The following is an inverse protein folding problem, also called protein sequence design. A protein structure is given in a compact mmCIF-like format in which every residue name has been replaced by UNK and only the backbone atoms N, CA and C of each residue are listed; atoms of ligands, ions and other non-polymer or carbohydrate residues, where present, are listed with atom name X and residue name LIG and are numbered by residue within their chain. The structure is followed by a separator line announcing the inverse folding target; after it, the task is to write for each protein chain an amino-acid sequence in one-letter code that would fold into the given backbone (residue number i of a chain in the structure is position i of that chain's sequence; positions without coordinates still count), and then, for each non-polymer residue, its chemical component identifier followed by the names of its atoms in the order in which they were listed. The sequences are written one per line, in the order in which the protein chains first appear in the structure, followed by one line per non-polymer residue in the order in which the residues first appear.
data_IF_516626556669
#
_entry.id   IF_516626556669
#
_cell.length_a   1.000
_cell.length_b   1.000
_cell.length_c   1.000
_cell.angle_alpha   90.00
_cell.angle_beta   90.00
_cell.angle_gamma   90.00
#
_symmetry.space_group_name_H-M   'P 1'
#
loop_
_entity.id
_entity.type
_entity.pdbx_description
1 polymer ?
#
# COMPACT_ATOMS: atom_id res chain seq x y z
N UNK A 1 11.32 45.62 -32.18
CA UNK A 1 12.64 44.82 -31.68
C UNK A 1 12.23 44.96 -30.33
N UNK A 2 12.02 45.51 -29.34
CA UNK A 2 11.48 44.90 -28.06
C UNK A 2 10.25 44.08 -27.88
N UNK A 3 9.30 43.66 -28.26
CA UNK A 3 8.06 42.69 -28.61
C UNK A 3 8.86 41.55 -28.62
N UNK A 4 9.92 41.13 -29.75
CA UNK A 4 10.06 40.19 -30.05
C UNK A 4 11.23 39.34 -29.09
N UNK A 5 12.18 39.95 -28.26
CA UNK A 5 12.62 40.05 -26.98
C UNK A 5 11.86 39.68 -26.02
N UNK A 6 10.73 40.23 -25.78
CA UNK A 6 9.87 39.95 -24.60
C UNK A 6 9.40 38.69 -24.83
N UNK A 7 8.88 38.14 -26.09
CA UNK A 7 8.08 37.25 -26.67
C UNK A 7 9.65 35.59 -26.75
N UNK A 8 10.24 36.14 -27.19
CA UNK A 8 11.62 34.97 -26.37
C UNK A 8 11.67 34.67 -25.08
N UNK A 9 11.76 35.82 -24.45
CA UNK A 9 12.13 35.85 -22.78
C UNK A 9 11.02 34.81 -22.50
N UNK A 10 9.80 35.06 -22.87
CA UNK A 10 8.76 34.36 -22.16
C UNK A 10 8.61 33.08 -22.46
N UNK A 11 9.14 32.49 -23.96
CA UNK A 11 8.81 31.06 -24.24
C UNK A 11 10.17 30.47 -23.51
N UNK A 12 11.53 31.22 -23.47
CA UNK A 12 12.41 30.21 -22.08
C UNK A 12 12.37 30.09 -21.39
N UNK A 13 11.40 31.49 -20.49
CA UNK A 13 10.86 31.18 -19.17
C UNK A 13 9.97 30.04 -19.13
N UNK A 14 9.21 29.77 -20.11
CA UNK A 14 7.88 29.18 -19.92
C UNK A 14 8.60 27.20 -20.27
N UNK A 15 9.66 27.55 -20.98
CA UNK A 15 10.67 25.70 -21.40
C UNK A 15 11.04 25.48 -20.28
N UNK A 16 11.96 26.70 -19.61
CA UNK A 16 12.45 26.09 -17.97
C UNK A 16 12.16 25.51 -17.14
N UNK A 17 10.28 26.16 -16.91
CA UNK A 17 9.35 25.94 -15.97
C UNK A 17 8.87 24.65 -16.10
N UNK A 18 8.34 24.33 -17.99
CA UNK A 18 8.28 22.84 -18.32
C UNK A 18 9.38 21.31 -18.18
N UNK A 19 10.91 22.15 -18.02
CA UNK A 19 11.97 21.35 -17.85
C UNK A 19 11.51 21.08 -16.29
N UNK A 20 11.38 21.69 -15.43
CA UNK A 20 11.99 22.00 -13.77
C UNK A 20 10.38 21.12 -13.21
N UNK A 21 9.40 21.07 -14.37
CA UNK A 21 8.27 19.87 -13.61
C UNK A 21 8.52 18.90 -13.96
N UNK A 22 9.10 18.32 -15.21
CA UNK A 22 9.57 17.13 -15.98
C UNK A 22 10.36 16.27 -15.07
N UNK A 23 11.89 17.12 -14.50
CA UNK A 23 12.44 16.78 -13.68
C UNK A 23 11.72 16.37 -12.17
N UNK A 24 10.91 17.26 -11.80
CA UNK A 24 10.13 16.92 -10.14
C UNK A 24 9.44 15.48 -10.33
N UNK A 25 8.78 15.62 -11.46
CA UNK A 25 7.92 14.98 -11.77
C UNK A 25 8.61 12.84 -12.23
N UNK A 26 9.93 12.91 -12.63
CA UNK A 26 10.41 12.31 -12.67
C UNK A 26 11.17 12.15 -11.24
N UNK A 27 11.47 13.09 -10.36
CA UNK A 27 11.71 12.02 -9.11
C UNK A 27 11.16 11.97 -8.05
N UNK A 28 9.74 12.18 -8.17
CA UNK A 28 8.66 12.12 -7.24
C UNK A 28 7.83 10.67 -8.13
N UNK A 29 7.55 10.16 -9.32
CA UNK A 29 7.37 8.94 -9.82
C UNK A 29 8.60 7.58 -9.67
N UNK A 30 9.42 8.07 -9.26
CA UNK A 30 10.32 6.84 -8.98
C UNK A 30 10.24 6.38 -7.44
N UNK A 31 9.31 5.67 -7.09
CA UNK A 31 8.74 4.82 -5.88
C UNK A 31 10.06 4.76 -5.00
N UNK A 32 9.07 4.25 -4.04
CA UNK A 32 10.36 4.68 -2.55
C UNK A 32 11.68 3.13 -2.53
N UNK A 33 11.44 2.16 -3.53
CA UNK A 33 12.09 1.21 -4.09
C UNK A 33 13.41 1.00 -4.91
N UNK A 34 13.64 2.67 -5.18
CA UNK A 34 14.75 2.41 -6.09
C UNK A 34 15.83 2.19 -5.58
N UNK A 35 16.31 2.05 -4.48
CA UNK A 35 18.03 1.60 -4.19
C UNK A 35 17.99 -0.03 -3.16
N UNK A 36 16.59 -0.76 -3.60
CA UNK A 36 16.58 -2.15 -3.21
C UNK A 36 17.58 -3.40 -3.79
N UNK A 37 18.72 -3.12 -3.04
CA UNK A 37 19.49 -4.23 -4.05
C UNK A 37 19.15 -5.88 -3.36
N UNK A 38 18.54 -6.61 -4.31
CA UNK A 38 18.32 -7.73 -4.40
C UNK A 38 19.39 -8.62 -4.12
N UNK A 39 20.12 -9.27 -2.95
CA UNK A 39 21.44 -9.99 -3.17
C UNK A 39 20.64 -11.74 -2.83
N UNK A 40 20.70 -12.26 -3.72
CA UNK A 40 20.36 -13.45 -3.79
C UNK A 40 21.79 -14.23 -4.57
N UNK A 41 21.93 -14.92 -2.83
CA UNK A 41 23.63 -15.64 -3.03
C UNK A 41 22.24 -16.88 -3.17
N UNK A 42 22.34 -17.78 -4.55
CA UNK A 42 22.13 -19.46 -4.38
C UNK A 42 23.41 -20.13 -3.87
N UNK A 43 23.52 -21.25 -2.94
CA UNK A 43 24.20 -22.05 -2.60
C UNK A 43 24.79 -22.38 -4.41
N UNK A 44 26.80 -22.63 -4.30
CA UNK A 44 27.31 -23.15 -5.56
C UNK A 44 26.44 -24.34 -5.37
N UNK A 45 26.90 -24.69 -6.91
CA UNK A 45 25.85 -26.03 -7.45
C UNK A 45 26.63 -27.26 -6.91
N UNK A 46 28.10 -27.41 -6.21
CA UNK A 46 28.37 -28.61 -5.51
C UNK A 46 27.38 -28.81 -4.25
N UNK A 47 26.36 -28.24 -3.97
CA UNK A 47 25.98 -28.63 -2.64
C UNK A 47 24.72 -29.17 -2.61
N UNK A 48 24.18 -28.90 -3.70
CA UNK A 48 22.89 -29.49 -4.02
C UNK A 48 22.87 -31.21 -4.57
N UNK A 49 23.84 -31.43 -4.59
CA UNK A 49 24.06 -33.13 -4.50
C UNK A 49 23.87 -33.82 -3.10
N UNK A 50 23.42 -32.90 -2.18
CA UNK A 50 22.54 -33.58 -0.55
C UNK A 50 21.00 -33.95 -0.91
N UNK A 51 20.71 -35.05 -0.97
CA UNK A 51 19.32 -35.71 -0.83
C UNK A 51 18.76 -35.76 0.15
N UNK A 52 19.04 -34.10 1.13
CA UNK A 52 18.00 -34.00 2.02
C UNK A 52 16.48 -33.85 1.74
N UNK A 53 15.51 -34.24 2.42
CA UNK A 53 14.33 -34.52 1.64
C UNK A 53 13.70 -32.80 2.21
N UNK A 54 12.89 -32.40 0.72
CA UNK A 54 12.19 -31.11 1.22
C UNK A 54 10.95 -31.15 2.26
N UNK A 55 11.16 -30.17 2.79
CA UNK A 55 10.24 -30.04 4.08
C UNK A 55 9.39 -28.96 3.66
N UNK A 56 7.92 -29.28 3.70
CA UNK A 56 6.99 -28.52 3.33
C UNK A 56 6.16 -28.48 4.26
N UNK A 57 5.56 -27.08 5.03
CA UNK A 57 4.67 -26.28 5.62
C UNK A 57 3.88 -25.51 5.17
N UNK A 58 2.32 -25.17 5.69
CA UNK A 58 1.41 -24.48 5.13
C UNK A 58 1.11 -23.88 6.66
N UNK A 59 0.06 -22.72 6.30
CA UNK A 59 -0.08 -21.81 7.31
C UNK A 59 -1.22 -20.99 6.96
N UNK A 60 -2.46 -20.73 7.53
CA UNK A 60 -3.54 -20.32 7.45
C UNK A 60 -4.08 -19.41 8.60
N UNK A 61 -4.35 -18.02 8.51
CA UNK A 61 -4.56 -16.80 9.50
C UNK A 61 -5.62 -16.07 9.26
N UNK A 62 -6.91 -16.05 9.54
CA UNK A 62 -7.91 -15.46 9.45
C UNK A 62 -7.02 -14.24 9.92
N UNK A 63 -7.10 -13.03 9.19
CA UNK A 63 -7.22 -11.78 9.24
C UNK A 63 -7.96 -10.71 9.38
N UNK A 64 -9.29 -11.24 9.04
CA UNK A 64 -10.60 -9.79 9.29
C UNK A 64 -10.91 -9.08 10.07
N UNK A 65 -10.47 -7.73 10.19
CA UNK A 65 -10.42 -7.01 11.08
C UNK A 65 -12.05 -7.11 12.20
N UNK A 66 -11.80 -7.06 13.19
CA UNK A 66 -12.84 -7.14 14.50
C UNK A 66 -13.58 -5.50 14.34
N UNK A 67 -14.60 -5.35 13.56
CA UNK A 67 -15.31 -4.18 12.88
C UNK A 67 -15.85 -3.49 14.45
N UNK A 68 -15.81 -4.23 16.01
CA UNK A 68 -16.39 -3.96 17.21
C UNK A 68 -15.70 -3.21 17.60
N UNK A 69 -14.08 -3.01 17.13
CA UNK A 69 -13.79 -2.13 17.86
C UNK A 69 -13.22 -0.65 17.38
N UNK A 70 -13.61 -1.16 16.38
CA UNK A 70 -14.13 0.47 15.26
C UNK A 70 -15.46 1.57 15.62
N UNK A 71 -15.42 2.65 15.08
CA UNK A 71 -16.38 3.64 15.53
C UNK A 71 -17.35 3.67 14.27
N UNK A 72 -18.80 3.39 15.46
CA UNK A 72 -19.77 3.31 13.98
C UNK A 72 -20.21 4.72 13.24
N UNK A 73 -20.95 4.53 12.55
CA UNK A 73 -21.53 6.05 11.56
C UNK A 73 -22.65 5.79 11.13
N UNK A 74 -23.56 6.93 10.88
CA UNK A 74 -24.96 6.92 10.05
C UNK A 74 -24.68 7.68 8.93
N UNK A 75 -24.73 6.81 7.66
CA UNK A 75 -24.61 7.64 6.47
C UNK A 75 -26.36 8.47 6.41
N UNK A 76 -26.48 9.00 6.26
CA UNK A 76 -27.12 10.37 6.26
C UNK A 76 -27.67 10.15 4.58
N UNK A 77 -27.14 10.56 3.86
CA UNK A 77 -27.62 10.60 2.30
C UNK A 77 -27.54 9.07 1.28
N UNK A 78 -27.10 7.89 2.36
CA UNK A 78 -26.96 6.77 1.04
C UNK A 78 -26.24 6.78 0.35
N UNK A 79 -25.38 7.61 0.34
CA UNK A 79 -24.14 7.03 -0.42
C UNK A 79 -23.10 6.69 -0.68
N UNK A 80 -23.09 5.60 0.65
CA UNK A 80 -21.79 4.84 0.96
C UNK A 80 -20.43 5.50 1.08
N UNK A 81 -20.00 6.48 1.37
CA UNK A 81 -19.00 7.67 1.58
C UNK A 81 -19.38 8.45 2.73
N UNK A 82 -18.34 8.04 3.97
CA UNK A 82 -18.11 9.33 4.68
C UNK A 82 -18.17 10.47 4.63
N UNK A 83 -18.96 11.43 5.13
CA UNK A 83 -18.75 12.63 4.70
C UNK A 83 -18.65 13.62 6.49
N UNK A 84 -17.71 14.26 7.12
CA UNK A 84 -17.98 14.70 8.12
C UNK A 84 -18.51 15.86 8.04
N UNK A 85 -18.82 16.52 7.41
CA UNK A 85 -20.24 17.39 7.35
C UNK A 85 -21.75 17.05 7.45
N UNK A 86 -21.75 16.15 6.45
CA UNK A 86 -23.21 15.24 6.69
C UNK A 86 -23.61 14.45 7.76
N UNK A 87 -22.25 13.45 8.06
CA UNK A 87 -22.63 12.11 8.46
C UNK A 87 -22.03 12.10 10.37
N UNK A 88 -23.08 11.33 10.82
CA UNK A 88 -22.78 11.52 12.46
C UNK A 88 -21.66 10.18 12.35
N UNK A 89 -20.80 9.94 13.61
CA UNK A 89 -20.27 9.20 14.05
C UNK A 89 -20.00 8.97 15.21
N UNK A 90 -20.18 7.85 16.18
CA UNK A 90 -20.08 7.37 17.74
C UNK A 90 -18.52 6.74 17.95
N UNK A 91 -17.73 7.92 18.28
CA UNK A 91 -16.31 7.61 18.79
C UNK A 91 -16.48 6.90 20.38
N UNK A 92 -16.08 5.29 19.88
CA UNK A 92 -15.88 4.10 20.50
C UNK A 92 -14.70 4.52 22.10
N UNK A 93 -13.59 4.75 21.01
CA UNK A 93 -12.32 5.34 21.93
C UNK A 93 -12.24 6.43 22.68
N UNK A 94 -13.12 7.57 22.45
CA UNK A 94 -13.14 9.08 23.06
C UNK A 94 -11.50 9.30 22.67
N UNK A 95 -11.22 9.59 21.59
CA UNK A 95 -9.91 9.82 20.90
C UNK A 95 -10.29 11.38 20.33
N UNK A 96 -11.79 11.40 19.65
CA UNK A 96 -11.82 12.61 19.13
C UNK A 96 -11.63 12.87 17.35
N UNK A 97 -11.30 11.28 17.15
CA UNK A 97 -11.89 11.17 15.66
C UNK A 97 -12.08 9.89 15.34
N UNK A 98 -12.47 9.83 13.70
CA UNK A 98 -13.46 8.90 13.72
C UNK A 98 -12.39 8.01 12.72
N UNK A 99 -12.26 6.27 13.97
CA UNK A 99 -11.51 5.92 13.51
C UNK A 99 -12.06 4.05 12.95
N UNK A 100 -11.52 3.68 11.87
CA UNK A 100 -12.70 2.63 10.98
C UNK A 100 -11.82 2.06 10.07
N UNK A 101 -12.24 0.62 9.43
CA UNK A 101 -11.66 0.23 8.67
C UNK A 101 -12.02 0.63 7.14
N UNK A 102 -11.09 1.45 6.25
CA UNK A 102 -11.46 1.54 4.87
C UNK A 102 -11.78 0.11 4.08
N UNK A 103 -12.64 0.14 2.91
CA UNK A 103 -12.78 -0.97 1.63
C UNK A 103 -12.08 0.02 1.02
N UNK A 104 -11.13 -1.08 0.42
CA UNK A 104 -10.35 -0.53 -0.86
C UNK A 104 -11.15 -0.53 -2.45
N UNK A 105 -10.62 0.47 -3.19
CA UNK A 105 -11.01 0.45 -4.73
C UNK A 105 -11.34 1.80 -4.82
N UNK A 106 -12.09 1.91 -5.83
CA UNK A 106 -12.33 3.38 -6.55
C UNK A 106 -13.37 4.11 -5.77
N UNK A 107 -13.04 3.96 -4.54
CA UNK A 107 -13.78 5.33 -3.84
C UNK A 107 -13.41 5.26 -2.70
N UNK A 108 -13.18 7.12 -2.21
CA UNK A 108 -12.65 7.65 -0.98
C UNK A 108 -13.65 7.22 0.18
N UNK A 109 -13.12 7.49 0.92
CA UNK A 109 -13.76 7.60 2.26
C UNK A 109 -14.99 6.65 2.91
N UNK A 110 -15.02 5.57 2.14
CA UNK A 110 -16.22 4.20 2.17
C UNK A 110 -15.58 3.33 3.77
N UNK A 111 -16.08 3.44 4.43
CA UNK A 111 -16.03 2.55 5.66
C UNK A 111 -16.66 1.53 5.49
N UNK A 112 -16.15 0.13 5.79
CA UNK A 112 -16.83 -1.12 5.88
C UNK A 112 -17.84 -1.05 6.67
N UNK A 113 -19.29 -1.10 6.61
CA UNK A 113 -20.37 -1.38 7.35
C UNK A 113 -20.48 -2.99 7.86
N UNK A 114 -19.84 -3.71 7.30
CA UNK A 114 -20.24 -5.25 7.59
C UNK A 114 -18.79 -5.91 6.70
N UNK A 115 -18.59 -7.14 7.40
CA UNK A 115 -17.74 -8.21 6.81
C UNK A 115 -18.82 -9.48 5.87
N UNK A 116 -18.87 -9.17 4.78
CA UNK A 116 -19.10 -10.03 3.72
C UNK A 116 -18.50 -11.44 3.42
N UNK A 117 -17.60 -11.61 3.75
CA UNK A 117 -16.74 -12.64 3.91
C UNK A 117 -15.57 -12.52 4.34
N UNK A 118 -14.30 -13.67 4.97
CA UNK A 118 -13.51 -13.58 5.98
C UNK A 118 -12.30 -13.39 4.86
N UNK A 119 -11.20 -12.35 5.50
CA UNK A 119 -9.72 -12.39 4.98
C UNK A 119 -8.77 -13.02 5.50
N UNK A 120 -8.21 -13.67 4.47
CA UNK A 120 -6.97 -14.84 4.96
C UNK A 120 -5.67 -14.03 4.89
N UNK A 121 -4.61 -14.55 5.34
CA UNK A 121 -3.46 -14.83 4.89
C UNK A 121 -3.65 -16.56 5.12
N UNK A 122 -2.49 -16.92 3.83
CA UNK A 122 -2.27 -18.31 3.36
C UNK A 122 -0.44 -17.92 3.19
N UNK A 123 -0.14 -18.88 3.85
CA UNK A 123 1.78 -19.18 3.57
C UNK A 123 1.78 -20.64 3.47
N UNK A 124 2.91 -20.60 2.38
CA UNK A 124 3.62 -21.96 2.54
C UNK A 124 4.88 -21.77 2.45
N UNK A 125 5.38 -22.58 3.18
CA UNK A 125 6.93 -22.74 3.71
C UNK A 125 7.93 -23.95 2.86
N UNK A 126 8.51 -23.70 1.86
CA UNK A 126 9.53 -25.24 1.55
C UNK A 126 10.90 -24.86 2.71
N UNK A 127 11.77 -25.75 2.63
CA UNK A 127 13.10 -26.26 3.48
C UNK A 127 13.51 -26.93 3.32
N UNK A 128 15.10 -26.97 2.57
CA UNK A 128 15.79 -27.85 2.43
C UNK A 128 17.12 -27.77 2.50
N UNK A 129 18.40 -28.35 3.23
CA UNK A 129 19.41 -28.01 3.56
C UNK A 129 19.47 -26.80 4.10
N UNK A 130 18.70 -26.44 5.16
CA UNK A 130 18.84 -25.12 6.16
C UNK A 130 18.43 -24.01 5.49
N UNK A 131 18.10 -23.64 4.34
CA UNK A 131 17.57 -23.00 3.64
C UNK A 131 15.91 -23.27 3.69
N UNK A 132 15.29 -22.34 4.31
CA UNK A 132 13.53 -21.86 4.08
C UNK A 132 13.56 -20.69 3.43
N UNK A 133 12.19 -20.91 2.45
CA UNK A 133 11.58 -20.04 1.57
C UNK A 133 10.13 -20.07 2.01
N UNK A 134 9.65 -18.87 2.22
CA UNK A 134 8.18 -18.90 2.58
C UNK A 134 7.45 -17.70 1.83
N UNK A 135 6.46 -18.84 1.01
CA UNK A 135 5.72 -17.47 0.06
C UNK A 135 4.49 -16.88 0.90
N UNK A 136 4.17 -16.28 0.78
CA UNK A 136 2.61 -15.30 1.53
C UNK A 136 1.54 -14.69 0.85
N UNK A 137 0.38 -15.37 1.04
CA UNK A 137 -0.61 -14.70 -0.05
C UNK A 137 -1.75 -14.21 0.99
N UNK A 138 -1.62 -12.55 0.98
CA UNK A 138 -2.37 -12.17 1.39
C UNK A 138 -3.73 -11.37 0.59
N UNK A 139 -5.09 -11.54 1.24
CA UNK A 139 -6.09 -10.81 0.87
C UNK A 139 -6.05 -9.02 0.90
N UNK A 140 -5.72 -8.62 0.29
CA UNK A 140 -5.48 -7.11 0.41
C UNK A 140 -5.16 -6.85 -1.19
N UNK A 141 -5.20 -5.11 -0.94
CA UNK A 141 -5.43 -4.51 -2.11
C UNK A 141 -3.96 -4.26 -2.34
N UNK A 142 -3.15 -4.19 -1.31
CA UNK A 142 -1.30 -3.90 -1.29
C UNK A 142 -1.24 -3.48 0.19
N UNK A 143 -0.29 -3.63 0.45
CA UNK A 143 0.82 -3.54 1.66
C UNK A 143 1.69 -2.31 1.78
N UNK A 144 1.32 -1.17 2.18
CA UNK A 144 1.64 0.34 2.18
C UNK A 144 2.83 0.63 2.99
N UNK A 145 3.66 0.36 2.95
CA UNK A 145 4.88 0.83 3.88
C UNK A 145 4.67 2.04 4.61
N UNK A 146 4.22 2.26 5.34
CA UNK A 146 4.42 3.53 6.37
C UNK A 146 5.36 3.94 6.82
N UNK A 147 5.84 5.31 6.09
CA UNK A 147 7.39 5.55 6.71
C UNK A 147 7.23 5.93 7.24
N UNK A 148 7.29 5.86 9.49
CA UNK A 148 7.39 6.46 10.32
C UNK A 148 8.10 8.03 10.10
N UNK A 149 7.22 8.74 9.98
CA UNK A 149 7.40 10.27 10.26
C UNK A 149 7.92 9.94 12.10
N UNK A 150 9.19 9.89 12.34
CA UNK A 150 9.98 10.74 13.43
C UNK A 150 9.72 11.88 12.94
#
# INVERSE_FOLDING_TARGET
MKILKFIRFVLCAGGILILLLCILLFFTSRGPYRNIKVDVTLPSDENWKDSSPLEVGVGVKDITPDLSQYDTWTDVDNDGSFNPELDRYEDRNNNGEFDFVWLAGFGNSRPAQGINDPLWSRAIAFRNNGITVVLVSIDSVGITHERDRK
#
